data_IF_088675265561
#
_entry.id   IF_088675265561
#
_cell.length_a   1.000
_cell.length_b   1.000
_cell.length_c   1.000
_cell.angle_alpha   90.00
_cell.angle_beta   90.00
_cell.angle_gamma   90.00
#
_symmetry.space_group_name_H-M   'P 1'
#
loop_
_entity.id
_entity.type
_entity.pdbx_description
1 polymer ?
#
# COMPACT_ATOMS: atom_id res chain seq x y z
N UNK A 1 -32.18 9.63 -9.88
CA UNK A 1 -31.91 9.39 -8.66
C UNK A 1 -31.79 7.75 -8.40
N UNK A 2 -32.83 7.01 -9.63
CA UNK A 2 -32.33 5.37 -9.44
C UNK A 2 -31.30 5.01 -9.87
N UNK A 3 -30.28 5.83 -10.67
CA UNK A 3 -29.30 5.53 -11.46
C UNK A 3 -27.83 5.33 -10.26
N UNK A 4 -27.90 6.17 -9.28
CA UNK A 4 -27.05 7.17 -8.10
C UNK A 4 -27.03 5.79 -7.31
N UNK A 5 -28.38 5.27 -7.22
CA UNK A 5 -28.48 4.52 -5.73
C UNK A 5 -27.99 3.27 -6.56
N UNK A 6 -28.10 2.44 -7.35
CA UNK A 6 -27.83 1.19 -8.29
C UNK A 6 -26.36 1.07 -8.45
N UNK A 7 -25.72 2.37 -8.91
CA UNK A 7 -24.11 2.38 -8.81
C UNK A 7 -23.98 2.10 -7.58
N UNK A 8 -24.72 3.27 -6.33
CA UNK A 8 -23.61 2.67 -4.99
C UNK A 8 -24.27 1.26 -4.47
N UNK A 9 -25.17 0.77 -4.86
CA UNK A 9 -25.38 -0.84 -4.39
C UNK A 9 -24.14 -1.31 -5.28
N UNK A 10 -24.07 -1.71 -6.00
CA UNK A 10 -22.93 -2.04 -7.14
C UNK A 10 -21.84 -2.00 -6.56
N UNK A 11 -21.37 -0.94 -6.53
CA UNK A 11 -20.14 -0.81 -5.44
C UNK A 11 -19.68 -1.12 -4.63
N UNK A 12 -20.99 -1.27 -3.14
CA UNK A 12 -20.98 -2.22 -2.02
C UNK A 12 -20.42 -3.54 -2.12
N UNK A 13 -21.72 -3.85 -2.92
CA UNK A 13 -21.46 -5.46 -3.24
C UNK A 13 -20.03 -5.84 -3.96
N UNK A 14 -19.49 -5.06 -4.64
CA UNK A 14 -18.33 -5.40 -5.62
C UNK A 14 -17.09 -5.01 -4.43
N UNK A 15 -17.44 -3.97 -3.26
CA UNK A 15 -15.84 -3.75 -1.98
C UNK A 15 -16.04 -5.22 -1.30
N UNK A 16 -17.54 -5.65 -1.13
CA UNK A 16 -18.05 -6.59 0.21
C UNK A 16 -17.24 -8.13 -0.40
N UNK A 17 -17.44 -8.60 -1.44
CA UNK A 17 -17.38 -9.47 -2.67
C UNK A 17 -15.80 -9.81 -2.76
N UNK A 18 -14.75 -8.37 -2.98
CA UNK A 18 -14.00 -8.02 -3.09
C UNK A 18 -12.97 -8.57 -1.55
N UNK A 19 -13.72 -7.36 -0.56
CA UNK A 19 -12.91 -8.17 0.61
C UNK A 19 -12.77 -9.62 1.23
N UNK A 20 -13.87 -9.91 0.68
CA UNK A 20 -14.02 -11.56 1.36
C UNK A 20 -13.31 -12.04 0.47
N UNK A 21 -12.92 -12.24 -0.92
CA UNK A 21 -12.09 -12.70 -1.80
C UNK A 21 -10.27 -12.47 -1.17
N UNK A 22 -10.16 -11.31 -1.15
CA UNK A 22 -8.97 -10.98 -0.43
C UNK A 22 -8.63 -11.47 0.65
N UNK A 23 -9.10 -11.79 1.90
CA UNK A 23 -9.55 -12.42 3.50
C UNK A 23 -9.18 -14.17 2.57
N UNK A 24 -10.31 -14.50 2.00
CA UNK A 24 -9.74 -15.87 1.78
C UNK A 24 -8.77 -16.41 1.15
N UNK A 25 -8.54 -15.70 -0.14
CA UNK A 25 -7.17 -16.00 -1.39
C UNK A 25 -5.81 -15.98 -0.29
N UNK A 26 -5.77 -14.47 1.21
CA UNK A 26 -4.70 -14.84 1.42
C UNK A 26 -4.56 -15.57 2.88
N UNK A 27 -5.91 -16.09 3.85
CA UNK A 27 -5.74 -17.34 4.28
C UNK A 27 -5.17 -18.19 3.54
N UNK A 28 -5.88 -18.77 2.28
CA UNK A 28 -5.48 -20.11 1.75
C UNK A 28 -4.13 -19.78 1.68
N UNK A 29 -3.24 -18.65 0.91
CA UNK A 29 -1.89 -18.19 0.34
C UNK A 29 -0.79 -18.47 1.91
N UNK A 30 -1.53 -17.75 2.89
CA UNK A 30 -0.64 -17.66 4.08
C UNK A 30 -0.54 -19.27 4.76
N UNK A 31 -1.84 -20.40 4.56
CA UNK A 31 -1.70 -21.68 5.15
C UNK A 31 -0.87 -22.22 4.54
N UNK A 32 -0.48 -21.95 3.19
CA UNK A 32 0.57 -22.76 1.83
C UNK A 32 1.48 -22.84 2.60
N UNK A 33 1.94 -21.34 2.80
CA UNK A 33 3.38 -20.90 2.80
C UNK A 33 3.59 -21.06 4.62
N UNK A 34 2.72 -21.08 5.04
CA UNK A 34 3.32 -21.57 6.55
C UNK A 34 3.64 -22.96 7.07
N UNK A 35 2.77 -23.75 5.86
CA UNK A 35 3.09 -25.51 5.74
C UNK A 35 5.17 -25.70 5.79
N UNK A 36 5.33 -24.45 5.17
CA UNK A 36 6.67 -24.69 4.40
C UNK A 36 7.67 -23.75 5.12
N UNK A 37 7.67 -23.49 6.28
CA UNK A 37 8.38 -22.31 6.21
C UNK A 37 8.43 -21.96 8.31
N UNK A 38 9.36 -21.97 8.65
CA UNK A 38 9.65 -21.68 10.19
C UNK A 38 8.68 -20.73 10.60
N UNK A 39 8.38 -21.01 11.96
CA UNK A 39 7.74 -19.34 12.91
C UNK A 39 8.57 -18.47 12.61
N UNK A 40 10.20 -19.00 13.25
CA UNK A 40 11.33 -17.57 12.77
C UNK A 40 11.11 -17.00 11.23
N UNK A 41 10.81 -17.53 10.16
CA UNK A 41 10.95 -16.70 9.17
C UNK A 41 9.39 -15.52 9.27
N UNK A 42 8.23 -16.25 9.95
CA UNK A 42 7.11 -14.97 9.78
C UNK A 42 7.79 -14.29 11.15
N UNK A 43 8.35 -14.73 11.49
CA UNK A 43 9.11 -13.48 13.04
C UNK A 43 10.07 -12.19 12.68
N UNK A 44 10.87 -12.74 11.31
CA UNK A 44 11.52 -11.85 10.48
C UNK A 44 10.79 -10.80 9.94
N UNK A 45 10.12 -10.89 9.23
CA UNK A 45 9.26 -10.31 8.29
C UNK A 45 8.29 -9.47 9.84
N UNK A 46 7.84 -9.72 10.39
CA UNK A 46 7.05 -9.71 11.44
C UNK A 46 7.54 -8.54 11.67
N UNK A 47 8.68 -8.62 11.99
CA UNK A 47 9.54 -7.56 13.20
C UNK A 47 9.77 -5.86 12.38
N UNK A 48 9.45 -6.57 11.10
CA UNK A 48 9.82 -5.12 10.44
C UNK A 48 8.44 -4.22 9.76
N UNK A 49 7.10 -5.14 10.25
CA UNK A 49 5.59 -4.69 10.22
C UNK A 49 5.19 -3.53 10.71
N UNK A 50 5.69 -3.12 11.76
CA UNK A 50 5.74 -1.53 12.60
C UNK A 50 6.19 -0.74 11.97
N UNK A 51 7.96 -0.69 11.51
CA UNK A 51 8.19 0.00 10.49
C UNK A 51 7.35 0.06 9.74
N UNK A 52 7.32 -1.05 8.91
CA UNK A 52 6.38 -0.39 7.39
C UNK A 52 4.82 0.52 7.63
N UNK A 53 4.12 -0.35 8.79
CA UNK A 53 2.56 0.64 9.11
C UNK A 53 2.84 1.97 9.51
N UNK A 54 3.96 2.24 10.34
CA UNK A 54 4.14 3.58 10.77
C UNK A 54 4.38 4.39 9.47
N UNK A 55 5.62 4.03 8.60
CA UNK A 55 5.75 4.33 7.06
C UNK A 55 4.40 4.79 6.38
N UNK A 56 3.66 3.73 5.76
CA UNK A 56 2.58 4.13 5.33
C UNK A 56 1.72 4.76 6.03
N UNK A 57 1.39 4.64 7.06
CA UNK A 57 0.77 5.91 7.52
C UNK A 57 0.94 7.08 7.65
N UNK A 58 2.37 7.80 7.71
CA UNK A 58 2.62 8.89 7.43
C UNK A 58 2.40 8.89 5.87
N UNK A 59 2.80 8.05 4.83
CA UNK A 59 3.04 8.16 3.53
C UNK A 59 1.45 8.46 2.78
N UNK A 60 0.68 7.54 3.53
CA UNK A 60 -0.87 8.56 3.25
C UNK A 60 -1.14 9.26 4.00
N UNK A 61 -0.86 10.01 5.09
CA UNK A 61 -1.46 11.52 5.50
C UNK A 61 -2.25 11.99 5.46
N UNK A 62 -3.40 10.85 5.00
CA UNK A 62 -4.77 11.24 5.19
C UNK A 62 -4.74 12.12 3.81
N UNK A 63 -3.77 12.18 3.00
CA UNK A 63 -3.99 12.64 1.63
C UNK A 63 -4.83 12.15 0.95
N UNK A 64 -5.20 10.86 0.72
CA UNK A 64 -6.53 10.06 -0.22
C UNK A 64 -7.90 10.53 0.29
N UNK A 65 -7.73 10.87 1.58
CA UNK A 65 -9.08 11.06 2.44
C UNK A 65 -9.52 12.45 1.90
N UNK A 66 -8.35 13.27 2.22
CA UNK A 66 -8.61 14.88 1.75
C UNK A 66 -8.92 15.05 0.56
N UNK A 67 -8.30 14.20 -0.74
CA UNK A 67 -8.80 14.64 -2.09
C UNK A 67 -10.22 13.91 -2.43
N UNK A 68 -10.73 13.17 -1.71
CA UNK A 68 -11.82 12.43 -1.86
C UNK A 68 -13.03 13.09 -1.48
N UNK A 69 -12.68 13.64 -0.44
CA UNK A 69 -13.40 14.21 0.28
C UNK A 69 -13.95 16.25 -0.27
N UNK A 70 -12.84 16.16 -1.00
CA UNK A 70 -13.11 17.58 -1.48
C UNK A 70 -14.04 17.35 -2.92
N UNK A 71 -14.63 18.14 -3.33
CA UNK A 71 -15.92 18.23 -4.44
C UNK A 71 -15.32 18.22 -5.71
N UNK A 72 -14.37 19.16 -5.77
CA UNK A 72 -13.90 19.71 -7.40
C UNK A 72 -12.14 19.85 -6.82
N UNK A 73 -11.57 18.65 -8.15
CA UNK A 73 -10.17 18.10 -7.73
C UNK A 73 -10.21 18.34 -8.98
N UNK A 74 -9.16 19.34 -9.81
CA UNK A 74 -8.40 19.61 -10.72
C UNK A 74 -7.50 18.61 -10.98
N UNK A 75 -7.21 17.95 -12.31
CA UNK A 75 -6.25 17.14 -12.69
C UNK A 75 -4.74 17.68 -12.37
N UNK A 76 -4.93 18.52 -12.27
CA UNK A 76 -3.29 19.52 -11.93
C UNK A 76 -3.24 18.81 -10.09
N UNK A 77 -3.87 19.79 -9.33
CA UNK A 77 -4.14 18.83 -7.94
C UNK A 77 -3.71 17.70 -7.47
N UNK A 78 -4.61 16.90 -8.22
CA UNK A 78 -3.82 15.24 -8.32
C UNK A 78 -2.65 15.06 -8.73
N UNK A 79 -1.90 15.79 -9.79
CA UNK A 79 -0.76 15.56 -10.11
C UNK A 79 0.27 15.60 -8.69
N UNK A 80 0.25 16.89 -8.55
CA UNK A 80 0.62 18.01 -6.91
C UNK A 80 1.07 16.90 -5.90
N UNK A 81 -0.43 15.78 -5.52
CA UNK A 81 -0.53 14.81 -4.64
C UNK A 81 -0.11 13.31 -5.03
N UNK A 82 0.44 13.23 -6.03
CA UNK A 82 0.84 12.27 -6.84
C UNK A 82 2.64 12.92 -6.65
N UNK A 83 3.06 13.89 -6.82
CA UNK A 83 4.62 13.88 -6.56
C UNK A 83 5.09 14.15 -5.19
N UNK A 84 4.19 15.08 -4.73
CA UNK A 84 4.34 14.73 -3.06
C UNK A 84 4.77 13.93 -2.54
N UNK A 85 3.44 12.77 -2.52
CA UNK A 85 3.20 11.46 -2.14
C UNK A 85 4.69 10.43 -2.40
N UNK A 86 5.27 10.38 -3.87
CA UNK A 86 6.15 10.18 -4.09
C UNK A 86 7.55 10.59 -3.49
N UNK A 87 7.89 11.87 -3.40
CA UNK A 87 9.08 12.58 -2.67
C UNK A 87 8.82 12.08 -1.34
N UNK A 88 7.76 12.25 -0.81
CA UNK A 88 7.75 11.61 0.68
C UNK A 88 8.48 10.61 1.08
N UNK A 89 7.75 9.46 -0.04
CA UNK A 89 7.87 8.13 0.33
C UNK A 89 9.64 7.37 -0.16
N UNK A 90 10.16 9.06 -0.95
CA UNK A 90 11.79 8.55 -1.20
C UNK A 90 12.52 8.75 0.18
N UNK A 91 12.10 9.54 0.79
CA UNK A 91 12.50 10.37 2.26
C UNK A 91 12.28 9.60 2.98
N UNK A 92 10.91 8.27 3.15
CA UNK A 92 10.91 7.61 4.27
C UNK A 92 11.50 6.38 3.97
N UNK A 93 11.95 5.95 2.62
CA UNK A 93 12.91 4.78 2.37
C UNK A 93 14.14 5.46 2.39
N UNK A 94 14.81 6.46 2.21
CA UNK A 94 16.34 6.96 2.59
C UNK A 94 16.41 6.76 4.49
N UNK A 95 15.49 7.16 5.00
CA UNK A 95 15.73 7.42 6.35
C UNK A 95 15.58 5.95 6.97
N UNK A 96 14.38 4.80 6.18
CA UNK A 96 14.19 4.10 7.18
C UNK A 96 15.80 2.97 6.56
N UNK A 97 16.31 2.99 5.23
CA UNK A 97 17.25 2.82 4.81
C UNK A 97 18.75 2.78 5.72
N UNK A 98 18.44 3.93 6.25
CA UNK A 98 19.79 4.38 6.99
C UNK A 98 19.50 3.74 8.28
N UNK A 99 18.02 3.37 8.78
CA UNK A 99 17.54 2.59 10.01
C UNK A 99 18.03 2.13 10.58
N UNK A 100 17.74 1.03 8.77
CA UNK A 100 18.19 -0.35 8.88
C UNK A 100 19.49 -1.64 9.54
N UNK A 101 20.46 -0.58 9.76
CA UNK A 101 21.44 -1.63 11.37
C UNK A 101 20.59 -1.02 12.23
N UNK A 102 20.00 0.06 12.45
CA UNK A 102 19.86 0.23 14.09
C UNK A 102 18.81 -0.91 14.49
N UNK A 103 17.85 -1.45 13.39
CA UNK A 103 16.61 -2.03 13.49
C UNK A 103 17.25 -3.39 13.88
N UNK A 104 18.51 -4.10 13.25
CA UNK A 104 18.69 -4.99 12.79
C UNK A 104 19.67 -5.50 14.14
N UNK A 105 20.33 -4.02 14.91
CA UNK A 105 20.92 -4.18 16.06
C UNK A 105 19.67 -4.78 17.46
N UNK A 106 18.86 -3.69 17.43
CA UNK A 106 17.88 -3.81 18.24
C UNK A 106 16.90 -5.23 18.29
N UNK A 107 16.86 -6.08 17.53
CA UNK A 107 16.50 -7.50 17.09
C UNK A 107 17.66 -8.25 17.20
N UNK A 108 19.17 -7.89 17.25
CA UNK A 108 19.51 -9.10 17.52
C UNK A 108 19.95 -9.89 16.32
N UNK A 109 19.54 -9.87 15.18
CA UNK A 109 19.37 -10.17 13.70
C UNK A 109 19.77 -9.70 12.66
N UNK A 110 21.17 -9.70 12.24
CA UNK A 110 22.17 -9.18 11.42
C UNK A 110 21.56 -9.02 9.72
N UNK A 111 21.16 -10.45 9.56
CA UNK A 111 19.98 -10.23 8.41
C UNK A 111 18.73 -9.52 8.07
N UNK A 112 18.46 -8.94 9.20
CA UNK A 112 17.45 -7.94 9.13
C UNK A 112 17.95 -6.52 8.14
N UNK A 113 19.04 -6.01 8.25
CA UNK A 113 19.92 -5.04 7.42
C UNK A 113 18.95 -5.09 5.86
N UNK A 114 19.47 -6.09 5.21
CA UNK A 114 18.97 -6.59 3.95
C UNK A 114 17.75 -6.86 4.03
N UNK A 115 17.17 -7.55 5.02
CA UNK A 115 15.61 -7.98 4.24
C UNK A 115 14.97 -6.68 4.79
N UNK A 116 15.06 -5.09 5.65
CA UNK A 116 14.43 -4.29 5.91
C UNK A 116 14.49 -3.47 4.78
N UNK A 117 15.46 -3.32 4.65
CA UNK A 117 16.18 -2.34 3.19
C UNK A 117 15.24 -2.89 2.05
N UNK A 118 15.09 -4.38 1.72
CA UNK A 118 14.28 -4.63 0.64
C UNK A 118 12.73 -4.51 1.21
N UNK A 119 12.54 -4.73 2.18
CA UNK A 119 10.79 -4.76 2.33
C UNK A 119 10.68 -3.31 2.03
N UNK A 120 11.08 -2.21 2.71
CA UNK A 120 10.80 -0.70 2.58
C UNK A 120 11.00 -0.58 1.33
N UNK A 121 11.22 -1.26 0.03
CA UNK A 121 11.20 -0.64 -1.75
C UNK A 121 9.25 -0.53 -1.68
N UNK A 122 9.12 -1.34 -1.03
CA UNK A 122 7.28 -1.57 -1.02
C UNK A 122 6.43 -0.32 -0.38
N UNK A 123 7.08 0.56 0.11
CA UNK A 123 6.71 2.15 0.21
C UNK A 123 6.64 3.01 -0.93
N UNK A 124 7.66 2.96 -1.68
CA UNK A 124 7.94 3.61 -2.86
C UNK A 124 6.87 2.90 -4.11
N UNK A 125 6.71 1.55 -3.83
CA UNK A 125 5.71 1.01 -4.89
C UNK A 125 4.74 1.67 -4.52
N UNK A 126 4.23 1.22 -3.16
CA UNK A 126 2.99 1.85 -2.89
C UNK A 126 2.66 2.74 -3.18
N UNK A 127 3.38 3.99 -2.80
CA UNK A 127 3.35 5.97 -3.58
C UNK A 127 2.65 5.81 -5.20
N UNK A 128 3.14 4.54 -5.63
CA UNK A 128 2.60 5.15 -7.44
C UNK A 128 1.45 4.58 -7.62
N UNK A 129 0.83 3.74 -6.15
CA UNK A 129 -1.22 3.11 -6.47
C UNK A 129 -1.73 4.38 -5.62
N UNK A 130 -1.28 5.30 -4.75
CA UNK A 130 -1.73 5.61 -3.71
C UNK A 130 -2.75 6.72 -4.77
N UNK A 131 -2.45 7.47 -5.63
CA UNK A 131 -3.30 8.45 -6.48
C UNK A 131 -4.53 7.82 -7.34
N UNK A 132 -3.90 6.88 -8.04
CA UNK A 132 -4.58 5.89 -8.68
C UNK A 132 -5.68 5.43 -7.79
N UNK A 133 -5.63 5.06 -6.81
CA UNK A 133 -6.62 4.97 -5.88
C UNK A 133 -7.72 5.44 -5.44
N UNK A 134 -7.43 6.94 -5.03
CA UNK A 134 -8.18 7.99 -5.40
C UNK A 134 -9.07 8.70 -5.75
N UNK A 135 -8.13 8.25 -6.72
CA UNK A 135 -8.75 8.73 -8.41
C UNK A 135 -9.87 8.14 -8.71
N UNK A 136 -9.87 6.24 -9.05
CA UNK A 136 -10.71 5.07 -9.33
C UNK A 136 -11.97 5.63 -8.20
N UNK A 137 -11.72 5.83 -6.58
CA UNK A 137 -12.44 5.57 -5.91
C UNK A 137 -13.43 6.93 -5.65
N UNK A 138 -12.92 7.89 -6.13
CA UNK A 138 -13.97 10.08 -6.38
C UNK A 138 -14.76 9.19 -7.63
N UNK A 139 -14.12 8.35 -8.66
CA UNK A 139 -15.28 8.20 -10.28
C UNK A 139 -16.11 6.90 -9.51
N UNK A 140 -16.34 6.32 -8.48
CA UNK A 140 -16.91 5.20 -8.59
C UNK A 140 -16.75 4.24 -8.83
N UNK A 141 -15.41 4.36 -9.49
CA UNK A 141 -14.72 2.71 -10.42
C UNK A 141 -14.32 1.52 -9.42
N UNK A 142 -15.39 0.78 -8.35
CA UNK A 142 -14.45 0.17 -7.61
C UNK A 142 -14.40 -1.12 -8.07
N UNK A 143 -14.94 -1.43 -9.21
CA UNK A 143 -14.52 -2.79 -9.96
C UNK A 143 -13.44 -2.74 -10.55
N UNK A 144 -12.74 -1.67 -10.94
CA UNK A 144 -10.90 -1.78 -11.48
C UNK A 144 -10.23 -1.86 -10.62
N UNK A 145 -10.56 -0.63 -9.32
CA UNK A 145 -9.62 -0.88 -8.24
C UNK A 145 -9.75 -2.45 -7.41
N UNK A 146 -10.36 -3.16 -7.31
CA UNK A 146 -11.08 -4.65 -6.97
C UNK A 146 -10.25 -5.66 -7.69
N UNK A 147 -10.11 -5.27 -9.00
CA UNK A 147 -9.27 -6.44 -9.94
C UNK A 147 -7.94 -6.34 -9.95
N UNK A 148 -7.63 -5.13 -9.62
CA UNK A 148 -6.34 -4.62 -9.29
C UNK A 148 -5.50 -5.09 -8.07
N UNK A 149 -6.22 -5.05 -7.00
CA UNK A 149 -5.86 -5.22 -6.04
C UNK A 149 -5.75 -7.10 -5.65
N UNK A 150 -6.90 -7.98 -6.41
CA UNK A 150 -7.51 -9.17 -6.69
C UNK A 150 -6.24 -9.58 -7.23
N UNK A 151 -5.58 -8.95 -8.52
CA UNK A 151 -3.94 -9.35 -9.36
C UNK A 151 -3.24 -9.03 -8.73
N UNK A 152 -2.90 -8.26 -7.64
CA UNK A 152 -1.23 -8.43 -6.84
C UNK A 152 -1.95 -9.69 -6.09
N UNK A 153 -2.51 -9.88 -5.21
CA UNK A 153 -2.52 -10.86 -4.56
C UNK A 153 -2.34 -12.16 -5.04
N UNK A 154 -3.27 -12.73 -6.17
CA UNK A 154 -3.02 -13.79 -6.67
C UNK A 154 -1.86 -14.01 -7.36
N UNK A 155 -1.38 -12.86 -7.74
CA UNK A 155 -0.06 -13.10 -8.71
C UNK A 155 1.05 -13.57 -7.60
N UNK A 156 1.61 -12.08 -6.62
CA UNK A 156 2.20 -12.33 -5.38
C UNK A 156 1.78 -13.88 -4.33
N UNK A 157 0.56 -13.97 -4.41
CA UNK A 157 0.54 -15.34 -3.74
C UNK A 157 1.30 -16.80 -4.38
N UNK A 158 1.13 -16.70 -5.62
CA UNK A 158 1.40 -18.09 -6.19
C UNK A 158 3.06 -18.22 -6.26
N UNK A 159 3.59 -16.74 -6.54
CA UNK A 159 4.86 -16.40 -6.83
C UNK A 159 5.57 -16.49 -5.23
N UNK A 160 4.78 -16.63 -4.12
CA UNK A 160 5.18 -16.47 -2.65
C UNK A 160 5.17 -18.14 -2.41
N UNK A 161 4.00 -19.08 -3.27
CA UNK A 161 4.17 -20.34 -2.68
C UNK A 161 5.60 -20.90 -3.66
N UNK A 162 5.58 -20.91 -4.69
CA UNK A 162 7.06 -20.95 -5.73
C UNK A 162 8.21 -20.69 -4.66
N UNK A 163 8.34 -20.08 -3.96
CA UNK A 163 9.71 -18.89 -3.41
C UNK A 163 10.00 -19.86 -2.28
N UNK A 164 8.81 -20.50 -1.51
CA UNK A 164 8.68 -20.97 -0.57
C UNK A 164 9.28 -22.20 -0.58
N UNK A 165 8.34 -22.66 -1.66
CA UNK A 165 8.98 -24.77 -2.08
C UNK A 165 10.44 -24.89 -2.60
N UNK A 166 11.24 -23.39 -2.73
CA UNK A 166 12.67 -23.42 -3.48
C UNK A 166 13.25 -22.74 -2.39
N UNK A 167 12.70 -22.91 -0.85
CA UNK A 167 13.69 -22.42 0.46
C UNK A 167 14.28 -21.55 0.68
N UNK A 168 13.56 -20.36 -0.04
CA UNK A 168 13.72 -19.14 0.44
C UNK A 168 13.42 -18.53 1.33
N UNK A 169 12.71 -18.90 2.45
CA UNK A 169 12.79 -18.77 3.81
C UNK A 169 11.75 -17.67 4.15
N UNK A 170 12.25 -16.69 4.97
CA UNK A 170 11.90 -15.21 4.81
C UNK A 170 11.94 -14.34 3.54
N UNK A 171 13.23 -14.72 2.64
CA UNK A 171 12.97 -14.14 1.77
C UNK A 171 11.40 -14.08 0.76
N UNK A 172 11.29 -15.65 0.73
CA UNK A 172 9.93 -15.77 -0.59
C UNK A 172 8.55 -14.69 0.60
N UNK A 173 8.23 -14.57 1.97
CA UNK A 173 7.33 -13.48 2.27
C UNK A 173 7.55 -12.36 1.84
N UNK A 174 8.60 -11.91 2.17
CA UNK A 174 9.32 -9.98 2.02
C UNK A 174 8.82 -9.85 0.45
N UNK A 175 9.40 -10.92 -0.49
CA UNK A 175 9.00 -10.79 -1.88
C UNK A 175 7.79 -10.88 -2.24
N UNK A 176 6.93 -11.81 -1.38
CA UNK A 176 5.87 -11.97 -1.93
C UNK A 176 4.68 -10.37 -1.21
N UNK A 177 4.79 -9.88 0.01
CA UNK A 177 4.82 -8.38 0.02
C UNK A 177 4.95 -7.75 -0.81
N UNK A 178 6.28 -7.29 -1.18
CA UNK A 178 6.81 -6.27 -2.37
C UNK A 178 5.91 -6.70 -3.87
N UNK A 179 5.95 -7.54 -4.10
CA UNK A 179 4.94 -7.83 -5.26
C UNK A 179 3.47 -7.90 -5.32
N UNK A 180 3.09 -8.10 -4.29
CA UNK A 180 1.30 -7.84 -3.80
C UNK A 180 1.05 -6.35 -3.99
N UNK A 181 2.29 -5.18 -3.75
CA UNK A 181 2.25 -3.82 -3.59
C UNK A 181 2.27 -3.55 -5.27
N UNK A 182 3.37 -3.99 -5.80
CA UNK A 182 4.06 -3.10 -6.85
C UNK A 182 3.03 -3.89 -8.13
N UNK A 183 2.47 -5.44 -8.35
CA UNK A 183 1.38 -5.31 -9.14
C UNK A 183 0.07 -4.91 -8.81
N UNK A 184 -0.40 -4.78 -7.91
CA UNK A 184 -1.69 -4.17 -7.70
C UNK A 184 -1.55 -3.00 -8.25
N UNK A 185 0.09 -1.73 -7.70
CA UNK A 185 0.07 -0.69 -8.18
C UNK A 185 0.36 -0.57 -9.40
N UNK A 186 0.75 -1.30 -10.26
CA UNK A 186 0.75 -1.38 -11.97
C UNK A 186 -0.26 -1.60 -12.75
N UNK A 187 -1.32 -2.57 -11.45
CA UNK A 187 -2.47 -2.93 -12.49
C UNK A 187 -3.38 -1.71 -11.82
N UNK A 188 -3.25 -1.01 -11.15
CA UNK A 188 -4.14 0.57 -10.87
C UNK A 188 -3.64 1.49 -12.66
N UNK A 189 -2.55 1.30 -12.50
CA UNK A 189 -1.85 2.19 -13.29
C UNK A 189 -2.54 1.92 -14.92
N UNK A 190 -2.83 0.50 -14.96
CA UNK A 190 -3.27 0.41 -16.29
C UNK A 190 -4.90 0.52 -16.22
N UNK A 191 -5.71 0.24 -14.97
CA UNK A 191 -6.71 0.82 -14.83
C UNK A 191 -7.11 2.39 -14.82
N UNK A 192 -6.48 2.93 -14.74
CA UNK A 192 -6.72 4.46 -14.60
C UNK A 192 -6.12 4.83 -15.82
N UNK A 193 -7.36 6.06 -16.30
CA UNK A 193 -7.30 6.92 -17.49
C UNK A 193 -5.85 7.98 -16.82
N UNK A 194 -6.16 8.34 -15.09
CA UNK A 194 -5.12 9.29 -14.60
C UNK A 194 -3.36 9.29 -14.72
N UNK A 195 -3.16 10.28 -15.62
CA UNK A 195 -1.39 10.21 -15.71
C UNK A 195 -0.69 11.33 -15.16
N UNK A 196 0.07 11.68 -14.23
CA UNK A 196 0.49 12.58 -13.54
C UNK A 196 1.08 13.29 -14.15
N UNK A 197 0.96 14.66 -14.65
CA UNK A 197 1.84 16.10 -14.90
C UNK A 197 2.81 16.62 -14.08
N UNK A 198 4.37 17.24 -14.63
CA UNK A 198 5.04 17.68 -13.68
C UNK A 198 4.35 19.27 -13.49
N UNK A 199 3.13 19.72 -13.78
CA UNK A 199 2.83 20.76 -13.29
C UNK A 199 2.20 20.76 -11.81
N UNK A 200 3.40 21.45 -10.62
CA UNK A 200 3.20 21.30 -9.33
C UNK A 200 2.38 22.66 -8.63
N UNK A 201 1.08 22.08 -8.28
CA UNK A 201 -0.23 23.26 -7.44
C UNK A 201 0.59 23.18 -6.42
N UNK A 202 1.78 23.90 -5.71
CA UNK A 202 2.17 24.27 -3.99
C UNK A 202 0.89 24.94 -3.48
N UNK A 203 -0.18 26.01 -3.74
CA UNK A 203 -1.12 26.49 -3.17
C UNK A 203 -1.47 25.53 -2.70
N UNK A 204 -1.93 24.41 -3.25
CA UNK A 204 -3.16 23.46 -3.10
C UNK A 204 -2.46 22.62 -1.99
N UNK A 205 -1.06 21.90 -2.15
CA UNK A 205 -0.51 21.16 -1.26
C UNK A 205 -0.36 21.77 0.06
N UNK A 206 -0.11 23.22 0.47
CA UNK A 206 0.03 23.76 1.61
C UNK A 206 -1.07 23.78 2.44
N UNK A 207 -2.65 23.74 1.42
CA UNK A 207 -3.69 23.57 2.07
C UNK A 207 -4.62 22.50 2.32
N UNK A 208 -3.63 21.31 1.80
CA UNK A 208 -4.07 19.91 1.99
C UNK A 208 -3.51 18.88 2.81
N UNK A 209 -2.05 19.79 2.76
CA UNK A 209 -0.87 18.85 3.68
C UNK A 209 -1.55 18.90 5.21
N UNK A 210 -1.89 19.92 5.80
CA UNK A 210 -2.32 19.84 7.09
C UNK A 210 -3.59 19.22 7.42
N UNK A 211 -4.26 19.28 6.50
CA UNK A 211 -6.64 18.39 7.04
C UNK A 211 -5.79 17.17 6.89
N UNK A 212 -4.37 16.79 5.98
CA UNK A 212 -4.41 15.11 5.99
C UNK A 212 -4.10 14.82 7.15
N UNK A 213 -2.71 15.48 7.83
CA UNK A 213 -2.41 15.60 8.78
C UNK A 213 -2.74 15.14 10.10
N UNK A 214 -4.53 16.31 10.40
CA UNK A 214 -5.25 15.83 11.22
C UNK A 214 -6.12 14.69 10.89
N UNK A 215 -5.92 13.97 10.11
CA UNK A 215 -6.47 12.88 10.12
C UNK A 215 -5.74 11.71 10.63
N UNK A 216 -4.00 11.74 10.34
CA UNK A 216 -3.01 10.54 10.64
C UNK A 216 -3.19 10.38 12.10
N UNK A 217 -2.96 11.76 13.11
CA UNK A 217 -2.40 11.90 14.58
C UNK A 217 -3.57 11.03 15.55
N UNK A 218 -4.95 10.69 14.96
CA UNK A 218 -6.13 10.05 15.91
C UNK A 218 -5.72 8.51 15.46
N UNK A 219 -5.61 8.53 13.98
CA UNK A 219 -5.36 7.22 14.10
C UNK A 219 -3.89 6.51 14.38
N UNK A 220 -2.92 7.29 14.48
CA UNK A 220 -1.78 6.79 15.11
C UNK A 220 -1.98 6.28 16.90
N UNK A 221 -2.58 6.64 17.48
CA UNK A 221 -3.28 6.92 18.66
C UNK A 221 -3.96 5.47 19.15
N UNK A 222 -4.87 5.15 17.71
CA UNK A 222 -5.74 4.03 17.77
C UNK A 222 -4.91 2.91 17.47
N UNK A 223 -3.74 2.68 17.02
CA UNK A 223 -3.22 1.50 16.44
C UNK A 223 -2.26 1.20 17.97
N UNK A 224 -2.27 2.35 18.92
CA UNK A 224 -1.79 1.68 20.18
C UNK A 224 -2.72 1.22 21.21
N UNK A 225 -3.74 1.39 21.15
CA UNK A 225 -4.86 0.64 22.18
C UNK A 225 -5.23 -0.92 21.66
#
# INVERSE_FOLDING_TARGET
MSDLKDKTIKGMMWSGINSFMQQTLGLLFSIVIARRLDPSDFGMVGMLTIFTAVATCLQDGGLVWAITNRKDVTHQQYSSVFWFNLILSGILYIVLFCLAPLIASYFGHKELVWLSRFVFLGIIFSSLGVVQTAYLFKQIRVKERAISMAMGLVVSGILGIILAYNGFSYWGIATQGILNIGVASLMLWIQSPFRPDFKIDWSFLKSIVPEGFRFVVPNIFRISR
#
